data_IF_167583960955
#
_entry.id   IF_167583960955
#
_cell.length_a   1.000
_cell.length_b   1.000
_cell.length_c   1.000
_cell.angle_alpha   90.00
_cell.angle_beta   90.00
_cell.angle_gamma   90.00
#
_symmetry.space_group_name_H-M   'P 1'
#
loop_
_entity.id
_entity.type
_entity.pdbx_description
1 polymer ?
#
# COMPACT_ATOMS: atom_id res chain seq x y z
N UNK A 1 -48.09 4.16 62.33
CA UNK A 1 -47.77 4.50 60.72
C UNK A 1 -46.28 4.92 61.05
N UNK A 2 -45.66 3.90 60.54
CA UNK A 2 -44.11 3.81 59.93
C UNK A 2 -42.92 4.30 59.70
N UNK A 3 -42.00 4.74 60.20
CA UNK A 3 -40.73 5.67 59.65
C UNK A 3 -39.48 4.84 59.62
N UNK A 4 -39.05 4.91 58.13
CA UNK A 4 -37.82 4.70 57.72
C UNK A 4 -37.05 3.17 58.11
N UNK A 5 -36.22 3.18 56.81
CA UNK A 5 -35.37 4.08 55.88
C UNK A 5 -35.37 3.53 54.18
N UNK A 6 -34.77 4.56 53.80
CA UNK A 6 -33.87 4.97 52.56
C UNK A 6 -32.60 3.79 52.27
N UNK A 7 -32.83 2.99 51.61
CA UNK A 7 -32.03 2.06 51.00
C UNK A 7 -31.39 3.22 49.87
N UNK A 8 -29.85 3.44 50.64
CA UNK A 8 -28.92 4.16 49.73
C UNK A 8 -28.33 2.54 48.60
N UNK A 9 -28.20 2.21 47.45
CA UNK A 9 -27.70 1.62 46.87
C UNK A 9 -26.91 2.18 45.79
N UNK A 10 -25.76 1.81 46.67
CA UNK A 10 -24.35 2.54 46.38
C UNK A 10 -23.92 2.03 44.88
N UNK A 11 -23.23 2.76 43.96
CA UNK A 11 -22.76 2.42 42.60
C UNK A 11 -21.51 1.51 43.33
N UNK A 12 -21.87 0.09 42.58
CA UNK A 12 -21.10 -0.77 42.22
C UNK A 12 -20.05 -0.30 41.23
N UNK A 13 -18.57 0.00 42.33
CA UNK A 13 -17.49 -0.11 41.70
C UNK A 13 -17.01 -1.93 41.22
N UNK A 14 -17.97 -2.09 39.71
CA UNK A 14 -17.06 -2.57 38.74
C UNK A 14 -16.08 -2.70 38.34
N UNK A 15 -14.63 -3.24 38.77
CA UNK A 15 -13.71 -3.08 38.14
C UNK A 15 -13.40 -2.68 36.44
N UNK A 16 -12.87 -1.48 36.41
CA UNK A 16 -12.56 -0.72 34.96
C UNK A 16 -11.20 -1.43 34.07
N UNK A 17 -11.27 -2.96 34.91
CA UNK A 17 -10.04 -3.41 34.34
C UNK A 17 -10.19 -4.78 33.40
N UNK A 18 -11.44 -5.22 33.72
CA UNK A 18 -11.62 -6.19 33.16
C UNK A 18 -12.11 -6.07 31.46
N UNK A 19 -11.37 -7.40 30.47
CA UNK A 19 -11.37 -6.92 29.19
C UNK A 19 -12.89 -7.57 28.94
N UNK A 20 -14.07 -6.42 27.93
CA UNK A 20 -15.28 -7.50 27.92
C UNK A 20 -15.14 -8.55 26.95
N UNK A 21 -16.15 -9.40 27.23
CA UNK A 21 -16.37 -10.62 27.02
C UNK A 21 -16.43 -10.87 25.20
N UNK A 22 -16.55 -11.63 24.36
CA UNK A 22 -16.72 -11.69 22.97
C UNK A 22 -17.94 -11.53 22.75
N UNK A 23 -19.06 -11.66 23.13
CA UNK A 23 -20.36 -11.62 23.32
C UNK A 23 -20.74 -9.91 23.63
N UNK A 24 -19.98 -8.98 24.10
CA UNK A 24 -20.20 -8.00 24.43
C UNK A 24 -20.65 -7.04 23.44
N UNK A 25 -21.14 -5.58 23.39
CA UNK A 25 -21.66 -4.78 22.18
C UNK A 25 -20.33 -4.22 21.46
N UNK A 26 -20.33 -4.04 20.04
CA UNK A 26 -18.65 -3.53 19.34
C UNK A 26 -18.84 -2.47 19.77
N UNK A 27 -19.44 -1.69 20.26
CA UNK A 27 -18.91 -0.26 21.29
C UNK A 27 -17.91 -0.57 22.21
N UNK A 28 -18.63 -1.48 23.19
CA UNK A 28 -17.80 -1.80 24.60
C UNK A 28 -16.30 -2.43 24.33
N UNK A 29 -16.45 -2.82 23.46
CA UNK A 29 -15.32 -3.65 22.82
C UNK A 29 -14.09 -2.45 22.21
N UNK A 30 -14.40 -1.73 21.40
CA UNK A 30 -13.88 -0.39 20.92
C UNK A 30 -13.25 0.14 21.94
N UNK A 31 -14.51 0.59 23.30
CA UNK A 31 -13.84 1.56 24.08
C UNK A 31 -12.75 1.02 24.56
N UNK A 32 -12.59 -0.42 24.98
CA UNK A 32 -11.97 -1.07 25.72
C UNK A 32 -10.84 -1.00 24.93
N UNK A 33 -10.87 -1.41 24.11
CA UNK A 33 -9.16 -1.44 23.15
C UNK A 33 -8.98 -0.07 23.22
N UNK A 34 -9.32 0.91 22.89
CA UNK A 34 -9.31 2.15 22.27
C UNK A 34 -8.66 2.83 24.19
N UNK A 35 -9.23 2.68 25.31
CA UNK A 35 -8.48 2.88 26.78
C UNK A 35 -7.57 2.03 26.86
N UNK A 36 -7.25 0.74 26.71
CA UNK A 36 -6.22 0.34 26.34
C UNK A 36 -4.89 1.01 25.08
N UNK A 37 -5.45 0.87 24.33
CA UNK A 37 -4.11 2.13 23.33
C UNK A 37 -3.54 3.17 24.01
N UNK A 38 -4.70 4.00 24.52
CA UNK A 38 -4.47 5.45 25.27
C UNK A 38 -3.17 4.73 26.43
N UNK A 39 -3.83 4.15 27.56
CA UNK A 39 -2.82 3.88 28.62
C UNK A 39 -1.12 3.13 27.34
N UNK A 40 -1.40 2.69 26.70
CA UNK A 40 0.22 2.28 25.78
C UNK A 40 0.77 3.34 25.27
N UNK A 41 0.43 4.60 25.45
CA UNK A 41 0.72 5.95 24.86
C UNK A 41 0.48 6.14 23.28
N UNK A 42 -0.50 5.81 22.99
CA UNK A 42 -1.04 6.27 21.57
C UNK A 42 -2.56 7.24 21.95
N UNK A 43 -2.76 8.37 20.68
CA UNK A 43 -3.29 9.71 20.90
C UNK A 43 -4.93 8.94 20.21
N UNK A 44 -5.01 7.76 19.80
CA UNK A 44 -6.22 7.13 19.56
C UNK A 44 -5.88 5.76 18.17
N UNK A 45 -7.10 5.33 17.56
CA UNK A 45 -6.76 4.14 17.30
C UNK A 45 -6.40 4.41 15.56
N UNK A 46 -5.80 5.53 15.09
CA UNK A 46 -5.99 6.26 13.91
C UNK A 46 -3.98 6.17 14.02
N UNK A 47 -3.97 6.83 14.69
CA UNK A 47 -2.58 7.15 15.39
C UNK A 47 -1.38 5.67 15.82
N UNK A 48 -2.59 4.73 16.45
CA UNK A 48 -1.89 3.20 16.74
C UNK A 48 -1.76 2.62 15.43
N UNK A 49 -2.56 2.46 14.07
CA UNK A 49 -2.76 1.95 13.27
C UNK A 49 -1.65 2.63 11.82
N UNK A 50 -1.40 3.79 12.00
CA UNK A 50 -0.77 4.68 11.33
C UNK A 50 0.98 4.12 11.82
N UNK A 51 1.00 4.08 13.50
CA UNK A 51 2.51 3.52 13.65
C UNK A 51 2.87 2.19 13.45
N UNK A 52 1.85 1.16 13.27
CA UNK A 52 1.49 -0.33 13.29
C UNK A 52 2.08 -0.71 11.54
N UNK A 53 1.47 0.11 10.81
CA UNK A 53 1.65 0.28 9.12
C UNK A 53 2.64 1.06 8.75
N UNK A 54 3.03 2.07 9.12
CA UNK A 54 4.21 2.84 8.83
C UNK A 54 5.81 2.31 9.40
N UNK A 55 5.70 1.82 10.81
CA UNK A 55 7.27 1.81 11.60
C UNK A 55 8.01 0.87 11.00
N UNK A 56 8.94 0.62 10.99
CA UNK A 56 9.77 -0.52 10.74
C UNK A 56 10.41 -1.63 11.60
N UNK A 57 9.37 -2.51 12.79
CA UNK A 57 10.20 -3.26 13.79
C UNK A 57 11.22 -3.89 13.35
N UNK A 58 12.18 -4.60 14.12
CA UNK A 58 13.00 -5.16 14.39
C UNK A 58 12.44 -6.61 13.40
N UNK A 59 12.68 -7.07 12.69
CA UNK A 59 13.02 -8.53 11.45
C UNK A 59 12.72 -9.62 11.96
N UNK A 60 13.20 -9.85 13.46
CA UNK A 60 13.10 -10.99 14.32
C UNK A 60 11.69 -11.01 15.38
N UNK A 61 11.54 -9.81 15.22
CA UNK A 61 10.34 -9.71 16.54
C UNK A 61 9.20 -10.46 15.78
N UNK A 62 8.03 -11.15 16.81
CA UNK A 62 6.87 -11.76 16.23
C UNK A 62 6.33 -10.38 15.56
N UNK A 63 6.38 -9.71 16.20
CA UNK A 63 5.18 -8.16 15.50
C UNK A 63 5.71 -8.05 14.01
N UNK A 64 6.94 -7.93 13.61
CA UNK A 64 7.39 -7.81 12.33
C UNK A 64 7.04 -8.72 11.62
N UNK A 65 6.56 -9.77 11.78
CA UNK A 65 6.09 -10.86 11.05
C UNK A 65 4.41 -10.47 10.94
N UNK A 66 3.65 -10.40 11.61
CA UNK A 66 2.02 -10.00 11.75
C UNK A 66 2.14 -8.79 10.90
N UNK A 67 2.83 -7.29 11.15
CA UNK A 67 3.08 -6.95 10.59
C UNK A 67 3.15 -6.61 8.69
N UNK A 68 4.38 -7.60 8.04
CA UNK A 68 4.47 -7.95 6.84
C UNK A 68 2.92 -9.07 6.67
N UNK A 69 2.48 -9.84 6.69
CA UNK A 69 1.36 -10.34 6.89
C UNK A 69 -0.13 -9.60 6.63
N UNK A 70 0.20 -8.47 7.56
CA UNK A 70 -0.98 -7.48 7.67
C UNK A 70 -1.04 -6.71 6.36
N UNK A 71 0.50 -6.21 5.87
CA UNK A 71 0.78 -5.26 5.03
C UNK A 71 0.19 -6.06 3.78
N UNK A 72 0.42 -6.97 3.56
CA UNK A 72 0.57 -7.96 2.10
C UNK A 72 -1.05 -8.79 2.12
N UNK A 73 -1.66 -8.51 3.07
CA UNK A 73 -3.20 -9.54 2.58
C UNK A 73 -3.95 -8.95 3.73
N UNK A 74 -4.39 -8.25 4.83
CA UNK A 74 -4.88 -7.44 5.64
C UNK A 74 -5.44 -6.44 5.25
N UNK A 75 -4.36 -5.29 4.75
CA UNK A 75 -4.48 -3.59 4.53
C UNK A 75 -5.34 -3.99 3.14
N UNK A 76 -4.62 -4.83 1.74
CA UNK A 76 -5.44 -4.16 0.80
C UNK A 76 -7.10 -4.74 0.83
N UNK A 77 -7.37 -5.75 1.87
CA UNK A 77 -8.52 -6.25 1.62
C UNK A 77 -9.79 -5.40 2.64
N UNK A 78 -8.73 -4.61 3.91
CA UNK A 78 -9.30 -3.24 4.48
C UNK A 78 -9.75 -1.96 3.53
N UNK A 79 -8.67 -1.62 2.68
CA UNK A 79 -8.69 -0.78 2.13
C UNK A 79 -9.78 -1.23 0.86
N UNK A 80 -10.32 -1.71 0.42
CA UNK A 80 -10.89 -2.27 -0.33
C UNK A 80 -12.52 -2.63 0.22
N UNK A 81 -12.60 -2.62 1.81
CA UNK A 81 -13.46 -2.95 2.54
C UNK A 81 -14.32 -1.43 2.62
N UNK A 82 -13.32 -0.75 3.16
CA UNK A 82 -13.73 0.84 3.31
C UNK A 82 -14.07 1.46 2.01
N UNK A 83 -13.57 1.45 0.89
CA UNK A 83 -13.45 1.92 -0.18
C UNK A 83 -15.06 1.73 -0.80
N UNK A 84 -15.39 0.26 -0.65
CA UNK A 84 -16.86 -0.21 -0.65
C UNK A 84 -18.20 0.39 0.19
N UNK A 85 -17.98 0.48 1.75
CA UNK A 85 -18.65 0.94 2.39
C UNK A 85 -18.70 2.21 2.74
N UNK A 86 -17.67 3.12 2.17
CA UNK A 86 -17.86 4.79 2.35
C UNK A 86 -18.66 5.22 1.48
N UNK A 87 -19.55 4.36 0.33
CA UNK A 87 -20.97 4.81 -0.10
C UNK A 87 -22.09 4.44 0.71
N UNK A 88 -22.03 4.51 2.23
CA UNK A 88 -22.52 4.67 3.46
C UNK A 88 -22.63 5.67 3.70
N UNK A 89 -21.55 6.31 4.28
CA UNK A 89 -21.32 7.14 5.20
C UNK A 89 -22.01 9.04 4.31
N UNK A 90 -21.78 9.60 5.61
CA UNK A 90 -22.29 10.98 4.95
C UNK A 90 -21.31 11.43 3.74
N UNK A 91 -21.65 12.44 3.16
CA UNK A 91 -21.39 13.57 2.07
C UNK A 91 -19.75 13.72 2.49
N UNK A 92 -19.86 14.76 3.86
CA UNK A 92 -18.85 14.79 4.57
C UNK A 92 -17.92 13.77 4.72
N UNK A 93 -17.73 12.76 5.00
CA UNK A 93 -17.14 11.76 5.54
C UNK A 93 -16.61 11.23 4.34
N UNK A 94 -17.71 11.16 3.75
CA UNK A 94 -17.22 10.30 1.99
C UNK A 94 -15.86 11.31 1.15
N UNK A 95 -16.50 12.49 1.66
CA UNK A 95 -15.38 13.56 0.61
C UNK A 95 -14.08 13.40 0.89
N UNK A 96 -13.83 13.61 2.21
CA UNK A 96 -12.10 13.21 2.81
C UNK A 96 -11.43 12.24 2.50
N UNK A 97 -12.29 11.36 2.45
CA UNK A 97 -11.75 9.56 2.08
C UNK A 97 -11.57 9.73 0.49
N UNK A 98 -12.43 10.24 -0.10
CA UNK A 98 -12.18 9.83 -1.99
C UNK A 98 -10.79 10.87 -1.82
N UNK A 99 -10.96 12.02 -1.74
CA UNK A 99 -9.77 12.78 -1.60
C UNK A 99 -8.67 12.42 -1.41
N UNK A 100 -8.08 12.04 -0.13
CA UNK A 100 -7.07 11.55 -0.17
C UNK A 100 -6.64 10.18 -0.82
N UNK A 101 -7.41 9.39 -1.28
CA UNK A 101 -7.50 8.51 -2.29
C UNK A 101 -7.20 8.71 -3.46
N UNK A 102 -7.80 9.63 -3.93
CA UNK A 102 -7.44 10.41 -5.04
C UNK A 102 -6.03 10.81 -5.44
N UNK A 103 -5.53 11.77 -4.65
CA UNK A 103 -4.35 12.14 -3.87
C UNK A 103 -3.33 10.38 -4.00
N UNK A 104 -3.37 10.07 -3.23
CA UNK A 104 -3.04 8.59 -3.84
C UNK A 104 -2.19 7.71 -4.69
N UNK A 105 -3.79 7.58 -5.66
CA UNK A 105 -3.69 7.44 -6.92
C UNK A 105 -3.03 8.21 -7.95
N UNK A 106 -3.22 9.57 -8.15
CA UNK A 106 -2.44 10.28 -8.69
C UNK A 106 -0.49 10.52 -8.38
N UNK A 107 -0.47 10.17 -7.05
CA UNK A 107 1.05 10.54 -6.76
C UNK A 107 1.43 8.81 -7.42
N UNK A 108 0.94 7.87 -6.95
CA UNK A 108 1.32 6.65 -7.88
C UNK A 108 1.60 7.01 -9.11
N UNK A 109 0.44 6.78 -10.13
CA UNK A 109 0.36 7.40 -11.50
C UNK A 109 1.59 8.44 -11.97
N UNK A 110 1.98 9.78 -10.94
CA UNK A 110 3.20 10.26 -11.03
C UNK A 110 4.43 10.18 -11.72
N UNK A 111 4.48 9.32 -10.25
CA UNK A 111 5.91 8.44 -9.97
C UNK A 111 5.92 7.05 -11.10
N UNK A 112 5.51 6.73 -11.68
CA UNK A 112 5.19 5.28 -12.64
C UNK A 112 5.82 5.84 -14.08
N UNK A 113 4.76 7.53 -14.22
CA UNK A 113 5.37 8.01 -15.32
C UNK A 113 6.41 8.61 -15.57
N UNK A 114 6.93 8.96 -14.20
CA UNK A 114 8.30 9.29 -14.16
C UNK A 114 9.50 8.61 -14.67
N UNK A 115 9.34 7.34 -14.01
CA UNK A 115 10.19 5.91 -13.62
C UNK A 115 10.42 5.59 -15.99
N UNK A 116 8.98 5.74 -15.85
CA UNK A 116 8.99 4.97 -17.17
C UNK A 116 9.91 6.13 -18.58
N UNK A 117 9.85 7.29 -17.93
CA UNK A 117 10.47 8.11 -18.90
C UNK A 117 11.89 8.64 -18.67
N UNK A 118 12.47 8.00 -17.39
CA UNK A 118 14.03 7.91 -17.18
C UNK A 118 14.18 6.43 -18.13
N UNK A 119 13.23 5.82 -17.83
CA UNK A 119 13.93 4.44 -18.60
C UNK A 119 14.12 4.66 -20.01
N UNK A 120 13.23 5.77 -20.38
CA UNK A 120 12.91 5.83 -21.78
C UNK A 120 14.60 6.55 -22.51
N UNK A 121 14.83 7.73 -21.73
CA UNK A 121 16.07 8.44 -21.77
C UNK A 121 17.50 7.63 -21.70
N UNK A 122 16.90 6.82 -20.94
CA UNK A 122 18.60 5.69 -20.81
C UNK A 122 18.52 5.01 -22.15
N UNK A 123 17.58 4.56 -22.35
CA UNK A 123 17.59 3.94 -23.80
C UNK A 123 17.78 4.57 -25.22
N UNK A 124 17.36 6.07 -24.94
CA UNK A 124 17.90 6.77 -26.20
C UNK A 124 19.37 7.12 -26.05
N UNK A 125 20.00 7.46 -24.66
CA UNK A 125 21.33 7.87 -24.33
C UNK A 125 22.18 6.82 -24.45
N UNK A 126 21.77 5.69 -24.66
CA UNK A 126 22.72 4.13 -25.02
C UNK A 126 23.17 3.95 -25.86
N UNK A 127 22.11 4.58 -26.93
CA UNK A 127 21.99 4.38 -28.53
C UNK A 127 23.09 5.47 -29.37
N UNK A 128 23.69 6.10 -28.65
CA UNK A 128 24.15 7.54 -29.42
C UNK A 128 25.79 7.08 -29.00
N UNK A 129 26.11 6.01 -29.87
CA UNK A 129 27.95 5.80 -30.32
C UNK A 129 27.98 5.20 -31.15
N UNK A 130 28.25 6.48 -32.77
CA UNK A 130 28.76 5.79 -34.03
C UNK A 130 30.23 6.40 -33.83
N UNK A 131 31.13 5.18 -33.22
CA UNK A 131 32.38 5.19 -33.18
C UNK A 131 32.53 3.44 -33.40
N UNK A 132 32.71 3.43 -34.37
CA UNK A 132 33.72 3.98 -35.58
C UNK A 132 33.15 3.49 -36.65
N UNK A 133 33.46 4.39 -37.61
CA UNK A 133 33.60 4.76 -38.95
C UNK A 133 34.70 5.08 -39.47
N UNK A 134 36.19 4.56 -39.06
CA UNK A 134 37.11 5.32 -39.87
C UNK A 134 38.54 4.14 -39.10
N UNK A 135 38.35 3.02 -40.53
CA UNK A 135 39.26 2.32 -41.20
C UNK A 135 39.13 1.16 -41.94
N UNK A 136 38.73 1.72 -43.10
CA UNK A 136 38.71 0.30 -43.83
C UNK A 136 39.95 0.89 -44.69
N UNK A 137 40.97 0.35 -44.96
CA UNK A 137 42.41 0.64 -45.88
C UNK A 137 41.66 -0.15 -47.15
N UNK A 138 41.56 0.96 -48.18
CA UNK A 138 41.93 0.04 -49.14
C UNK A 138 42.46 -0.36 -49.46
N UNK A 139 43.03 -1.88 -49.85
CA UNK A 139 43.58 -2.91 -50.83
C UNK A 139 42.67 -3.97 -50.45
N UNK A 140 41.73 -4.99 -51.88
CA UNK A 140 42.64 -5.57 -53.25
C UNK A 140 41.56 -5.85 -53.86
N UNK A 141 41.85 -5.13 -54.83
CA UNK A 141 40.74 -5.47 -56.27
C UNK A 141 41.18 -6.80 -57.00
N UNK A 142 40.84 -7.89 -56.65
CA UNK A 142 41.19 -9.50 -57.28
C UNK A 142 39.29 -9.82 -57.69
N UNK A 143 39.48 -9.26 -59.02
CA UNK A 143 38.71 -10.00 -59.96
C UNK A 143 37.88 -11.07 -59.88
N UNK A 144 36.64 -12.17 -59.63
CA UNK A 144 36.40 -12.96 -60.30
C UNK A 144 35.29 -13.33 -60.28
N UNK A 145 35.26 -13.12 -62.03
CA UNK A 145 34.02 -13.08 -62.53
C UNK A 145 33.52 -14.98 -62.27
N UNK A 146 32.34 -15.08 -61.90
CA UNK A 146 31.32 -16.58 -62.41
C UNK A 146 30.10 -16.68 -62.21
N UNK A 147 29.26 -16.79 -63.00
CA UNK A 147 28.06 -17.15 -63.12
C UNK A 147 26.85 -17.09 -62.50
N UNK A 148 25.90 -16.09 -62.85
CA UNK A 148 24.85 -17.12 -63.25
C UNK A 148 23.89 -17.93 -62.69
N UNK A 149 22.23 -17.74 -62.54
CA UNK A 149 21.43 -18.07 -62.63
C UNK A 149 20.31 -17.61 -61.90
N UNK A 150 18.91 -17.03 -62.94
CA UNK A 150 17.83 -17.55 -61.92
C UNK A 150 17.41 -18.78 -61.81
N UNK A 151 16.71 -18.74 -60.63
CA UNK A 151 15.05 -19.30 -60.86
C UNK A 151 14.24 -19.11 -59.37
N UNK A 152 12.74 -18.65 -60.08
CA UNK A 152 12.20 -18.44 -58.95
C UNK A 152 11.85 -18.77 -57.27
N UNK A 153 10.58 -18.32 -56.74
CA UNK A 153 9.60 -18.07 -55.59
C UNK A 153 9.22 -19.64 -55.88
N UNK A 154 8.59 -20.44 -54.48
CA UNK A 154 7.84 -19.29 -53.60
C UNK A 154 7.60 -20.03 -51.76
N UNK A 155 6.95 -19.01 -51.10
CA UNK A 155 5.65 -19.09 -49.82
C UNK A 155 5.90 -20.44 -49.30
N UNK A 156 5.93 -20.69 -48.10
CA UNK A 156 5.24 -20.97 -47.21
C UNK A 156 4.39 -20.31 -46.15
#
# INVERSE_FOLDING_TARGET
>A
MGATPSTTTAPSELSDDAAPRADAAIEDRFEYVLACAKRAGFDGFDAMALQYYAHNFDGRSPLALEQRLSRNRQLPRLLSELSRRSGSWSAWQRSGFLDETLKAAEQICARECGEYRAAERERETGMGTPESMDEMPLEDRVSSDSNRSLKAFPVY
#
